data_IF_236542609951
#
_entry.id   IF_236542609951
#
_cell.length_a   1.000
_cell.length_b   1.000
_cell.length_c   1.000
_cell.angle_alpha   90.00
_cell.angle_beta   90.00
_cell.angle_gamma   90.00
#
_symmetry.space_group_name_H-M   'P 1'
#
loop_
_entity.id
_entity.type
_entity.pdbx_description
1 polymer ?
#
# COMPACT_ATOMS: atom_id res chain seq x y z
N UNK A 1 24.76 -21.49 -22.06
CA UNK A 1 25.39 -20.56 -21.68
C UNK A 1 24.76 -20.28 -20.28
N UNK A 2 25.85 -20.39 -19.39
CA UNK A 2 25.29 -20.36 -17.81
C UNK A 2 25.80 -19.39 -17.04
N UNK A 3 24.72 -18.97 -16.37
CA UNK A 3 24.61 -17.37 -16.08
C UNK A 3 26.05 -16.97 -15.14
N UNK A 4 26.69 -16.04 -14.75
CA UNK A 4 27.50 -16.24 -13.91
C UNK A 4 26.98 -15.95 -12.45
N UNK A 5 28.06 -16.64 -11.49
CA UNK A 5 27.47 -16.35 -9.86
C UNK A 5 26.92 -15.19 -9.15
N UNK A 6 27.53 -14.15 -9.86
CA UNK A 6 26.90 -12.52 -9.58
C UNK A 6 25.67 -12.95 -9.94
N UNK A 7 25.15 -12.84 -11.17
CA UNK A 7 23.94 -12.66 -11.55
C UNK A 7 22.60 -13.37 -11.41
N UNK A 8 23.58 -15.06 -11.20
CA UNK A 8 22.07 -15.39 -10.54
C UNK A 8 22.17 -15.31 -8.91
N UNK A 9 22.95 -14.97 -8.36
CA UNK A 9 22.78 -14.26 -6.81
C UNK A 9 21.62 -12.76 -7.12
N UNK A 10 22.01 -12.10 -7.83
CA UNK A 10 20.92 -10.97 -7.94
C UNK A 10 19.85 -11.60 -7.99
N UNK A 11 19.72 -12.47 -9.32
CA UNK A 11 18.50 -12.49 -10.11
C UNK A 11 17.55 -13.30 -8.62
N UNK A 12 18.42 -14.05 -7.77
CA UNK A 12 17.54 -14.55 -5.98
C UNK A 12 17.18 -13.48 -5.28
N UNK A 13 18.02 -12.54 -5.16
CA UNK A 13 17.44 -11.23 -4.38
C UNK A 13 16.68 -10.32 -5.17
N UNK A 14 16.77 -10.36 -6.55
CA UNK A 14 15.31 -9.34 -6.48
C UNK A 14 13.72 -10.32 -6.62
N UNK A 15 13.84 -11.77 -6.79
CA UNK A 15 12.79 -12.89 -6.48
C UNK A 15 12.76 -12.78 -5.10
N UNK A 16 13.25 -12.84 -3.97
CA UNK A 16 13.22 -12.23 -2.62
C UNK A 16 12.37 -11.18 -2.58
N UNK A 17 12.79 -9.82 -3.20
CA UNK A 17 12.20 -8.38 -2.65
C UNK A 17 11.00 -8.26 -3.59
N UNK A 18 11.16 -9.15 -4.47
CA UNK A 18 9.22 -9.21 -5.00
C UNK A 18 8.12 -10.16 -3.56
N UNK A 19 8.84 -11.32 -3.16
CA UNK A 19 7.66 -11.76 -2.37
C UNK A 19 7.61 -10.84 -1.00
N UNK A 20 8.71 -9.67 -0.99
CA UNK A 20 7.99 -9.25 0.46
C UNK A 20 7.39 -8.12 -0.40
N UNK A 21 7.37 -7.80 -1.17
CA UNK A 21 6.17 -6.39 -2.06
C UNK A 21 4.37 -7.16 -2.07
N UNK A 22 4.77 -8.32 -3.19
CA UNK A 22 3.65 -9.05 -2.80
C UNK A 22 2.89 -9.46 -1.70
N UNK A 23 3.86 -9.69 -0.17
CA UNK A 23 3.14 -9.94 0.58
C UNK A 23 2.91 -8.42 1.57
N UNK A 24 3.43 -7.39 1.46
CA UNK A 24 2.76 -5.92 1.58
C UNK A 24 1.77 -5.91 0.96
N UNK A 25 1.55 -6.22 -0.77
CA UNK A 25 0.15 -5.63 -0.68
C UNK A 25 -0.87 -6.87 -0.64
N UNK A 26 -0.62 -7.88 -0.24
CA UNK A 26 -1.99 -8.63 0.40
C UNK A 26 -2.62 -8.83 2.04
N UNK A 27 -1.21 -7.93 2.25
CA UNK A 27 -1.45 -8.27 4.17
C UNK A 27 -1.25 -6.80 4.79
N UNK A 28 -1.42 -5.39 4.01
CA UNK A 28 -0.91 -4.17 4.55
C UNK A 28 -2.08 -4.31 5.34
N UNK A 29 -3.29 -4.58 5.99
CA UNK A 29 -3.85 -4.06 6.64
C UNK A 29 -3.50 -4.87 8.15
N UNK A 30 -2.62 -6.00 8.21
CA UNK A 30 -1.98 -6.37 9.50
C UNK A 30 -0.92 -5.71 10.00
N UNK A 31 -0.88 -5.81 11.33
CA UNK A 31 0.36 -5.46 11.67
C UNK A 31 1.97 -6.06 11.30
N UNK A 32 2.28 -5.70 10.08
CA UNK A 32 3.32 -5.80 9.64
C UNK A 32 4.54 -4.86 9.85
N UNK A 33 5.43 -5.87 10.70
CA UNK A 33 7.00 -4.71 10.68
C UNK A 33 7.62 -5.10 9.76
N UNK A 34 8.79 -4.28 9.26
CA UNK A 34 10.30 -4.31 8.19
C UNK A 34 11.09 -5.87 8.80
N UNK A 35 10.94 -6.07 10.37
CA UNK A 35 11.31 -7.24 10.79
C UNK A 35 10.45 -8.83 10.52
N UNK A 36 9.55 -8.79 10.50
CA UNK A 36 8.87 -10.17 10.35
C UNK A 36 8.76 -9.91 8.39
N UNK A 37 8.72 -8.64 7.87
CA UNK A 37 8.93 -8.90 6.55
C UNK A 37 10.59 -9.39 5.89
N UNK A 38 11.60 -9.15 6.93
CA UNK A 38 12.74 -9.58 6.58
C UNK A 38 12.99 -10.90 6.59
N UNK A 39 12.78 -11.34 8.22
CA UNK A 39 12.16 -13.08 8.57
C UNK A 39 12.01 -13.61 7.37
N UNK A 40 11.23 -13.64 7.26
CA UNK A 40 9.64 -14.11 5.50
C UNK A 40 10.80 -14.07 4.65
N UNK A 41 12.02 -13.76 4.19
CA UNK A 41 13.09 -14.27 2.95
C UNK A 41 14.68 -13.94 3.62
N UNK A 42 14.23 -14.04 5.04
CA UNK A 42 16.26 -14.55 5.36
C UNK A 42 16.81 -13.65 5.36
N UNK A 43 16.52 -12.09 5.23
CA UNK A 43 17.29 -11.20 5.68
C UNK A 43 17.30 -10.27 6.67
N UNK A 44 18.13 -9.78 6.61
CA UNK A 44 18.42 -8.44 8.04
C UNK A 44 17.49 -7.42 7.35
N UNK A 45 17.04 -7.00 8.61
CA UNK A 45 15.83 -5.75 8.54
C UNK A 45 16.68 -4.29 7.55
N UNK A 46 17.82 -3.89 8.10
CA UNK A 46 18.71 -3.25 7.41
C UNK A 46 19.33 -3.68 6.18
N UNK A 47 19.64 -4.79 5.68
CA UNK A 47 19.82 -5.60 4.61
C UNK A 47 18.84 -5.37 3.32
N UNK A 48 17.40 -5.93 4.16
CA UNK A 48 16.27 -5.78 3.13
C UNK A 48 16.11 -4.62 2.48
N UNK A 49 15.63 -3.62 3.88
CA UNK A 49 15.20 -1.71 3.61
C UNK A 49 16.53 -1.34 2.76
N UNK A 50 18.02 -1.51 2.46
CA UNK A 50 18.56 -0.99 1.72
C UNK A 50 18.11 -1.70 -0.09
N UNK A 51 17.94 -2.85 -0.07
CA UNK A 51 17.85 -3.54 -1.12
C UNK A 51 16.56 -3.68 -1.78
N UNK A 52 15.69 -3.52 -1.33
CA UNK A 52 14.02 -2.75 -1.84
C UNK A 52 14.18 -1.87 -2.18
N UNK A 53 14.86 -0.25 -1.71
CA UNK A 53 15.27 0.80 -2.19
C UNK A 53 15.72 0.39 -3.20
N UNK A 54 16.81 0.23 -3.61
CA UNK A 54 17.89 0.05 -4.87
C UNK A 54 16.91 -0.68 -5.79
N UNK A 55 15.40 -1.78 -5.46
CA UNK A 55 14.94 -2.20 -6.74
C UNK A 55 14.04 -1.07 -7.10
N UNK A 56 13.16 -0.74 -5.94
CA UNK A 56 11.99 -0.12 -6.15
C UNK A 56 11.82 1.46 -5.61
N UNK A 57 13.13 2.00 -5.06
CA UNK A 57 13.04 3.43 -5.02
C UNK A 57 12.83 4.04 -3.86
N UNK A 58 12.14 3.11 -2.91
CA UNK A 58 12.07 3.16 -1.59
C UNK A 58 11.39 2.54 -0.99
N UNK A 59 11.45 2.99 0.98
CA UNK A 59 12.37 1.45 1.98
C UNK A 59 10.65 0.84 2.54
N UNK A 60 11.06 -0.65 2.89
CA UNK A 60 9.38 -1.13 2.56
C UNK A 60 8.14 -0.69 3.50
N UNK A 61 8.61 -0.32 4.43
CA UNK A 61 8.01 1.15 5.03
C UNK A 61 7.38 1.94 4.52
N UNK A 62 8.29 2.76 3.64
CA UNK A 62 7.45 3.77 2.96
C UNK A 62 6.40 2.83 2.08
N UNK A 63 6.70 1.93 1.23
CA UNK A 63 5.89 1.16 0.43
C UNK A 63 4.58 0.81 1.03
N UNK A 64 4.54 -0.13 2.29
CA UNK A 64 3.51 -0.75 3.35
C UNK A 64 2.23 1.00 3.46
N UNK A 65 3.13 1.92 3.97
CA UNK A 65 2.54 2.89 4.17
C UNK A 65 1.90 3.53 2.98
N UNK A 66 2.38 3.68 1.76
CA UNK A 66 1.88 4.15 0.33
C UNK A 66 0.49 3.25 0.01
N UNK A 67 0.53 1.78 0.11
CA UNK A 67 -0.39 1.11 -0.28
C UNK A 67 -1.49 1.20 0.76
N UNK A 68 -1.36 1.51 1.98
CA UNK A 68 -2.77 1.99 3.32
C UNK A 68 -3.20 3.21 3.11
N UNK A 69 -2.15 4.06 2.54
CA UNK A 69 -2.72 5.49 2.21
C UNK A 69 -3.74 5.66 0.70
N UNK A 70 -3.36 4.64 -0.08
CA UNK A 70 -4.41 4.36 -1.67
C UNK A 70 -5.48 3.51 -0.91
N UNK A 71 -5.79 2.49 0.15
CA UNK A 71 -6.61 2.14 0.17
C UNK A 71 -7.51 2.94 1.38
N UNK A 72 -6.65 3.77 2.26
CA UNK A 72 -7.68 4.99 2.90
C UNK A 72 -8.45 5.86 2.09
N UNK A 73 -7.90 6.42 1.16
CA UNK A 73 -8.45 7.15 0.16
C UNK A 73 -9.82 6.44 -0.40
N UNK A 74 -9.32 5.17 -0.75
CA UNK A 74 -10.54 4.57 -1.60
C UNK A 74 -11.93 4.73 -0.51
N UNK A 75 -11.82 4.31 0.84
CA UNK A 75 -12.46 4.58 2.04
C UNK A 75 -13.13 5.90 2.42
N UNK A 76 -12.13 6.52 2.33
CA UNK A 76 -13.06 8.10 2.58
C UNK A 76 -13.47 8.61 1.54
N UNK A 77 -13.38 8.50 0.57
CA UNK A 77 -14.23 8.71 -0.52
C UNK A 77 -15.73 8.15 -0.90
N UNK A 78 -15.75 6.71 0.13
CA UNK A 78 -17.09 6.07 0.35
C UNK A 78 -17.58 6.36 1.22
N UNK A 79 -17.52 7.43 2.22
CA UNK A 79 -17.91 8.42 3.33
C UNK A 79 -18.50 7.03 4.38
N UNK A 80 -18.54 5.82 4.27
CA UNK A 80 -18.72 5.63 5.49
C UNK A 80 -18.09 5.09 6.70
N UNK A 81 -17.29 5.63 6.57
CA UNK A 81 -16.43 5.45 7.91
C UNK A 81 -15.61 6.59 8.19
N UNK A 82 -15.22 7.05 9.50
CA UNK A 82 -14.65 8.31 10.33
C UNK A 82 -13.55 7.85 9.86
N UNK A 83 -12.15 8.87 9.53
CA UNK A 83 -11.12 9.15 9.78
C UNK A 83 -10.19 8.23 10.08
N UNK A 84 -11.27 8.00 11.79
CA UNK A 84 -10.29 7.27 12.78
C UNK A 84 -10.29 6.36 12.52
N UNK A 85 -11.40 5.27 12.06
CA UNK A 85 -11.77 4.17 11.76
C UNK A 85 -11.26 3.63 10.43
N UNK A 86 -10.92 4.95 9.59
CA UNK A 86 -10.20 4.25 8.02
C UNK A 86 -8.90 3.44 8.86
N UNK A 87 -8.03 4.62 9.70
CA UNK A 87 -6.71 4.71 9.63
C UNK A 87 -6.77 3.54 10.44
N UNK A 88 -7.52 2.93 11.58
CA UNK A 88 -6.96 1.73 11.76
C UNK A 88 -7.53 0.54 11.02
N UNK A 89 -8.77 0.57 10.42
CA UNK A 89 -8.77 -0.23 9.00
C UNK A 89 -8.01 -0.51 8.31
N UNK A 90 -6.99 0.24 7.84
CA UNK A 90 -6.07 -0.04 6.68
C UNK A 90 -4.94 -0.30 7.87
N UNK A 91 -4.46 -0.49 9.17
CA UNK A 91 -3.25 -1.42 9.52
C UNK A 91 -2.69 -0.07 10.33
N UNK A 92 -3.47 1.30 10.50
CA UNK A 92 -2.71 1.98 10.97
C UNK A 92 -2.64 1.84 12.52
N UNK A 93 -1.72 1.90 13.57
CA UNK A 93 -1.70 2.02 15.00
C UNK A 93 -1.66 3.32 15.31
N UNK A 94 -1.61 4.43 14.98
CA UNK A 94 -1.91 5.88 15.33
C UNK A 94 -2.45 6.85 13.78
N UNK A 95 -3.32 7.74 14.48
CA UNK A 95 -3.60 8.51 14.26
C UNK A 95 -2.99 9.46 13.70
N UNK A 96 -1.74 10.16 14.06
CA UNK A 96 -1.30 11.15 13.92
C UNK A 96 -0.26 10.82 13.33
N UNK A 97 0.23 9.65 12.99
CA UNK A 97 1.74 9.15 12.17
C UNK A 97 0.69 8.71 10.44
N UNK A 98 -0.93 8.58 10.97
CA UNK A 98 -1.61 7.98 9.36
C UNK A 98 -2.24 9.42 8.98
N UNK A 99 -2.00 10.49 9.52
CA UNK A 99 -2.48 11.63 9.61
C UNK A 99 -1.29 12.43 8.31
N UNK A 100 -0.39 12.26 8.93
CA UNK A 100 1.09 13.16 8.62
C UNK A 100 1.39 12.68 7.34
N UNK A 101 1.37 11.09 6.97
CA UNK A 101 1.43 10.63 5.69
C UNK A 101 0.56 10.52 4.70
N UNK A 102 -0.63 10.61 5.34
CA UNK A 102 -1.68 11.13 4.35
C UNK A 102 -1.80 12.14 3.62
N UNK A 103 -1.09 13.32 4.40
CA UNK A 103 -1.40 14.89 4.41
C UNK A 103 0.14 14.78 2.87
N UNK A 104 1.45 14.03 3.39
CA UNK A 104 2.62 14.32 2.80
C UNK A 104 2.10 13.68 1.24
N UNK A 105 1.81 12.12 1.17
CA UNK A 105 0.98 11.42 0.08
C UNK A 105 0.39 12.21 -0.90
N UNK A 106 -1.18 12.48 -0.13
CA UNK A 106 -2.41 12.69 -0.93
C UNK A 106 -2.45 14.99 -1.02
N UNK A 107 -1.52 15.21 -0.42
CA UNK A 107 -1.37 17.14 -0.06
C UNK A 107 -2.45 17.47 0.61
N UNK A 108 -3.59 17.05 0.80
CA UNK A 108 -4.26 17.37 1.50
C UNK A 108 -5.02 16.55 3.24
N UNK A 109 -5.24 17.16 4.14
CA UNK A 109 -5.71 16.28 5.30
C UNK A 109 -6.68 15.43 5.15
N UNK A 110 -6.55 14.05 5.87
CA UNK A 110 -7.60 13.02 5.50
C UNK A 110 -9.10 13.41 5.74
N UNK A 111 -9.30 13.97 6.78
CA UNK A 111 -10.65 14.64 7.26
C UNK A 111 -11.29 15.93 6.25
N UNK A 112 -10.53 16.91 5.71
CA UNK A 112 -10.40 17.81 4.70
C UNK A 112 -10.99 16.92 3.30
N UNK A 113 -10.05 15.65 2.92
CA UNK A 113 -10.32 14.63 1.54
C UNK A 113 -11.79 14.07 1.44
N UNK A 114 -12.06 13.74 2.64
CA UNK A 114 -13.43 12.72 3.00
C UNK A 114 -14.70 13.95 2.82
N UNK A 115 -14.56 15.16 3.31
CA UNK A 115 -15.76 16.04 3.47
C UNK A 115 -15.65 16.49 1.63
N UNK A 116 -14.72 16.96 0.86
CA UNK A 116 -14.47 17.11 -0.27
C UNK A 116 -15.13 15.98 -0.95
N UNK A 117 -14.99 14.77 -0.85
CA UNK A 117 -15.44 13.27 -1.78
C UNK A 117 -17.49 13.30 -0.92
N UNK A 118 -17.54 13.78 0.08
CA UNK A 118 -18.78 13.69 0.43
C UNK A 118 -19.81 14.85 -0.37
N UNK A 119 -19.18 16.36 -0.92
CA UNK A 119 -19.58 16.79 -1.47
C UNK A 119 -19.62 16.64 -2.74
N UNK A 120 -18.91 15.87 -3.27
CA UNK A 120 -18.95 15.20 -4.69
C UNK A 120 -20.21 14.47 -5.18
N UNK A 121 -20.83 13.61 -4.20
CA UNK A 121 -21.58 12.68 -3.73
C UNK A 121 -23.35 13.45 -3.39
N UNK A 122 -22.85 14.95 -2.99
CA UNK A 122 -24.59 15.70 -2.54
C UNK A 122 -25.13 15.39 -3.73
N UNK A 123 -26.72 15.31 -3.50
CA UNK A 123 -27.93 14.50 -4.24
C UNK A 123 -27.98 13.62 -4.61
N UNK A 124 -27.26 12.54 -4.73
CA UNK A 124 -27.04 11.20 -4.77
C UNK A 124 -27.47 10.58 -4.15
N UNK A 125 -28.55 9.57 -4.34
CA UNK A 125 -29.12 8.79 -3.19
C UNK A 125 -27.36 7.55 -2.91
N UNK A 126 -27.48 7.17 -1.69
CA UNK A 126 -26.10 6.46 -0.98
C UNK A 126 -26.30 4.94 -2.19
N UNK A 127 -26.71 4.52 -2.78
CA UNK A 127 -26.83 3.32 -3.55
C UNK A 127 -26.32 3.90 -4.49
N UNK A 128 -26.72 5.17 -5.48
CA UNK A 128 -26.04 5.42 -6.66
C UNK A 128 -24.45 6.10 -6.68
N UNK A 129 -24.08 6.70 -5.33
CA UNK A 129 -22.63 7.41 -4.38
C UNK A 129 -21.98 6.11 -4.72
N UNK A 130 -22.45 4.76 -3.86
CA UNK A 130 -21.50 3.72 -3.44
C UNK A 130 -21.19 3.05 -5.26
N UNK A 131 -22.35 3.16 -6.34
CA UNK A 131 -21.75 2.77 -7.70
C UNK A 131 -20.97 3.61 -8.39
N UNK A 132 -21.01 5.11 -7.95
CA UNK A 132 -20.00 5.81 -8.91
C UNK A 132 -18.98 6.32 -8.08
N UNK A 133 -18.62 5.98 -6.78
CA UNK A 133 -17.55 5.89 -6.04
C UNK A 133 -16.86 5.00 -5.89
N UNK A 134 -17.23 3.86 -6.45
CA UNK A 134 -16.54 2.39 -6.10
C UNK A 134 -15.76 2.04 -6.65
N UNK A 135 -14.55 1.95 -5.78
CA UNK A 135 -13.04 1.52 -6.12
C UNK A 135 -12.41 0.90 -7.47
N UNK A 136 -12.26 1.04 -8.25
CA UNK A 136 -11.82 0.11 -9.76
C UNK A 136 -11.14 -0.92 -9.33
N UNK A 137 -11.60 -2.14 -8.67
CA UNK A 137 -10.34 -3.09 -8.91
C UNK A 137 -9.41 -3.07 -9.52
N UNK A 138 -8.43 -2.74 -8.79
CA UNK A 138 -7.17 -2.82 -9.30
C UNK A 138 -6.94 -4.42 -9.24
N UNK A 139 -7.31 -5.11 -10.06
CA UNK A 139 -7.03 -6.70 -10.31
C UNK A 139 -5.38 -5.77 -11.19
N UNK A 140 -4.77 -6.47 -10.44
CA UNK A 140 -3.41 -6.49 -10.37
C UNK A 140 -3.13 -6.82 -12.25
N UNK A 141 -2.51 -5.79 -12.73
CA UNK A 141 -2.52 -6.37 -14.55
C UNK A 141 -2.55 -7.41 -14.40
N UNK A 142 -3.32 -8.43 -14.78
CA UNK A 142 -3.27 -9.52 -15.57
C UNK A 142 -2.24 -9.44 -16.04
N UNK A 143 -1.35 -10.85 -15.79
CA UNK A 143 -0.14 -11.56 -16.35
C UNK A 143 -0.44 -11.94 -17.67
N UNK A 144 0.01 -11.20 -18.39
CA UNK A 144 -0.29 -11.07 -19.79
C UNK A 144 -0.05 -12.45 -19.82
N UNK A 145 -0.56 -13.48 -20.38
CA UNK A 145 -0.67 -15.09 -20.84
C UNK A 145 0.79 -15.04 -21.28
N UNK A 146 1.72 -15.62 -21.22
CA UNK A 146 3.06 -16.68 -22.44
C UNK A 146 2.14 -16.83 -23.35
N UNK A 147 2.46 -16.61 -24.61
CA UNK A 147 2.66 -17.38 -25.71
C UNK A 147 3.91 -17.79 -25.96
#
# INVERSE_FOLDING_TARGET
>A
MTSSPVEEQRLRDLARLRRVRDRIDREYAQPLDVAALAHGVNMSSGHLSRQFRQAYGESPYSYLMTRRIERAMALLRRGDLSVTEVCFTVGCSSLGTFSTRFTELVGVPPSVYRDQSARATVGMPSCVARKVTRPIRNREASARSRS
#
